data_IF_863566077396
#
_entry.id   IF_863566077396
#
_cell.length_a   1.000
_cell.length_b   1.000
_cell.length_c   1.000
_cell.angle_alpha   90.00
_cell.angle_beta   90.00
_cell.angle_gamma   90.00
#
_symmetry.space_group_name_H-M   'P 1'
#
loop_
_entity.id
_entity.type
_entity.pdbx_description
1 polymer ?
#
# COMPACT_ATOMS: atom_id res chain seq x y z
N UNK A 1 -19.89 -0.54 26.41
CA UNK A 1 -18.09 -0.42 26.49
C UNK A 1 -17.52 0.28 25.12
N UNK A 2 -17.26 1.22 25.38
CA UNK A 2 -17.19 2.53 24.46
C UNK A 2 -15.29 2.01 24.41
N UNK A 3 -14.63 1.42 23.18
CA UNK A 3 -13.92 0.97 23.13
C UNK A 3 -13.01 2.80 22.58
N UNK A 4 -12.06 3.22 23.33
CA UNK A 4 -11.62 4.33 22.96
C UNK A 4 -10.57 3.99 21.78
N UNK A 5 -10.66 4.20 21.03
CA UNK A 5 -9.78 4.34 19.99
C UNK A 5 -8.69 5.79 19.63
N UNK A 6 -7.53 5.18 20.39
CA UNK A 6 -6.68 6.56 20.61
C UNK A 6 -6.20 6.42 19.15
N UNK A 7 -6.55 7.58 19.13
CA UNK A 7 -6.67 8.20 17.08
C UNK A 7 -4.72 8.45 16.65
N UNK A 8 -3.95 8.14 17.93
CA UNK A 8 -2.61 8.51 17.01
C UNK A 8 -1.75 6.91 17.12
N UNK A 9 -2.88 5.97 16.64
CA UNK A 9 -2.23 5.00 16.73
C UNK A 9 -3.07 3.86 15.61
N UNK A 10 -3.71 3.91 14.48
CA UNK A 10 -4.51 3.29 13.35
C UNK A 10 -3.79 2.25 12.81
N UNK A 11 -4.03 0.94 13.48
CA UNK A 11 -3.39 -0.59 13.05
C UNK A 11 -4.47 -0.81 12.38
N UNK A 12 -4.61 -0.66 10.67
CA UNK A 12 -5.59 -2.04 9.79
C UNK A 12 -4.79 -2.63 9.22
N UNK A 13 -5.54 -4.21 9.19
CA UNK A 13 -5.25 -5.04 7.74
C UNK A 13 -6.70 -4.80 7.02
N UNK A 14 -5.72 -5.04 6.03
CA UNK A 14 -6.89 -5.11 4.48
C UNK A 14 -6.56 -5.79 3.40
N UNK A 15 -7.61 -6.67 2.81
CA UNK A 15 -7.58 -7.35 1.81
C UNK A 15 -8.04 -6.83 0.52
N UNK A 16 -6.67 -6.73 -0.29
CA UNK A 16 -7.68 -6.37 -1.76
C UNK A 16 -7.13 -6.59 -2.90
N UNK A 17 -8.02 -8.14 -3.81
CA UNK A 17 -7.69 -8.58 -4.68
C UNK A 17 -6.82 -9.77 -4.44
N UNK A 18 -6.61 -10.59 -3.39
CA UNK A 18 -5.79 -11.61 -2.43
C UNK A 18 -4.55 -10.91 -2.14
N UNK A 19 -4.60 -9.55 -2.18
CA UNK A 19 -3.15 -8.98 -1.69
C UNK A 19 -3.59 -8.41 -0.05
N UNK A 20 -3.00 -8.77 1.12
CA UNK A 20 -3.28 -9.00 1.97
C UNK A 20 -2.14 -7.46 2.64
N UNK A 21 -2.20 -6.42 3.14
CA UNK A 21 -1.69 -5.53 3.85
C UNK A 21 -2.00 -4.60 4.84
N UNK A 22 -0.86 -4.52 6.11
CA UNK A 22 -1.29 -3.44 6.83
C UNK A 22 -1.11 -2.07 6.95
N UNK A 23 -1.82 -1.38 7.56
CA UNK A 23 -1.56 0.12 7.35
C UNK A 23 -1.51 0.51 8.79
N UNK A 24 0.00 1.01 9.24
CA UNK A 24 -0.09 1.47 10.84
C UNK A 24 0.84 3.23 10.60
N UNK A 25 -0.69 3.47 11.61
CA UNK A 25 -0.27 5.36 11.57
C UNK A 25 0.59 5.59 12.73
N UNK A 26 1.82 6.03 12.84
CA UNK A 26 2.70 6.91 13.93
C UNK A 26 2.30 8.55 13.44
N UNK A 27 2.44 9.09 15.04
CA UNK A 27 2.64 10.92 15.01
C UNK A 27 3.82 10.65 15.24
N UNK A 28 4.62 11.90 14.58
CA UNK A 28 5.38 12.44 14.15
C UNK A 28 5.80 13.89 14.34
N UNK A 29 7.00 14.45 14.99
CA UNK A 29 7.27 16.08 15.43
C UNK A 29 6.17 16.92 13.97
N UNK A 30 6.12 16.62 13.04
CA UNK A 30 5.62 17.47 12.19
C UNK A 30 4.15 16.80 11.39
N UNK A 31 3.65 16.02 12.47
CA UNK A 31 2.39 15.62 11.87
C UNK A 31 2.18 14.26 11.89
N UNK A 32 1.56 13.19 10.99
CA UNK A 32 1.11 11.71 10.95
C UNK A 32 2.04 11.25 9.73
N UNK A 33 2.88 10.25 9.53
CA UNK A 33 2.82 9.24 8.73
C UNK A 33 2.07 7.89 8.58
N UNK A 34 1.75 7.49 7.47
CA UNK A 34 0.99 6.06 7.57
C UNK A 34 2.50 4.96 7.32
N UNK A 35 2.52 3.60 7.30
CA UNK A 35 3.43 2.93 7.07
C UNK A 35 2.69 1.61 6.39
N UNK A 36 2.66 1.32 4.99
CA UNK A 36 2.58 0.15 4.63
C UNK A 36 2.79 -1.46 4.39
N UNK A 37 2.35 -2.24 4.90
CA UNK A 37 3.57 -3.02 5.14
C UNK A 37 2.50 -4.46 4.85
N UNK A 38 2.88 -5.60 3.04
CA UNK A 38 2.28 -6.34 2.85
C UNK A 38 3.04 -7.67 3.50
N UNK A 39 1.94 -8.15 4.21
CA UNK A 39 1.08 -9.46 4.93
C UNK A 39 1.49 -10.53 4.05
N UNK A 40 0.77 -10.76 2.94
CA UNK A 40 0.40 -11.81 2.07
C UNK A 40 0.13 -11.00 0.75
N UNK A 41 0.45 -11.71 -0.04
CA UNK A 41 0.55 -11.38 -2.18
C UNK A 41 0.33 -12.87 -2.50
N UNK A 42 -0.47 -13.32 -3.92
CA UNK A 42 -0.53 -13.96 -4.36
C UNK A 42 1.15 -14.60 -4.85
N UNK A 43 1.01 -15.85 -4.54
CA UNK A 43 2.54 -16.70 -4.94
C UNK A 43 3.13 -16.13 -6.13
N UNK A 44 2.33 -15.77 -7.46
CA UNK A 44 3.24 -15.05 -8.45
C UNK A 44 4.08 -14.09 -8.52
N UNK A 45 3.72 -13.46 -6.84
CA UNK A 45 4.71 -12.51 -6.88
C UNK A 45 5.20 -12.25 -5.46
N UNK A 46 5.39 -12.98 -4.62
CA UNK A 46 6.02 -13.05 -3.59
C UNK A 46 7.29 -12.63 -3.14
N UNK A 47 8.14 -12.40 -4.63
CA UNK A 47 9.43 -11.74 -4.93
C UNK A 47 9.37 -10.03 -4.69
N UNK A 48 8.35 -9.53 -4.35
CA UNK A 48 8.12 -7.89 -4.03
C UNK A 48 7.56 -7.82 -2.60
N UNK A 49 7.37 -8.64 -1.49
CA UNK A 49 7.14 -8.94 -0.47
C UNK A 49 7.86 -7.88 0.49
N UNK A 50 8.93 -7.64 0.44
CA UNK A 50 9.85 -7.15 1.43
C UNK A 50 9.46 -5.32 1.32
N UNK A 51 8.43 -5.10 0.98
CA UNK A 51 8.19 -3.62 0.53
C UNK A 51 7.85 -2.83 1.72
N UNK A 52 8.43 -2.54 2.72
CA UNK A 52 7.71 -1.36 3.35
C UNK A 52 7.62 -0.36 2.87
N UNK A 53 6.16 0.45 2.54
CA UNK A 53 6.61 2.00 2.20
C UNK A 53 6.02 2.60 3.81
N UNK A 54 6.30 3.88 3.31
CA UNK A 54 6.25 5.22 4.43
C UNK A 54 5.76 6.17 3.56
N UNK A 55 4.45 6.87 4.15
CA UNK A 55 3.92 8.06 3.39
C UNK A 55 4.68 8.90 3.28
N UNK A 56 4.23 10.40 2.80
CA UNK A 56 4.90 11.20 3.33
C UNK A 56 5.00 12.26 4.64
N UNK A 57 4.90 12.59 5.21
CA UNK A 57 4.14 13.58 6.66
C UNK A 57 3.05 14.14 6.41
N UNK A 58 1.48 13.99 6.66
CA UNK A 58 0.49 14.49 6.65
C UNK A 58 0.08 15.88 7.61
N UNK A 59 -0.98 16.70 7.82
CA UNK A 59 -1.39 17.48 9.18
C UNK A 59 -2.04 16.92 9.49
N UNK A 60 -2.90 15.25 9.19
CA UNK A 60 -4.17 14.77 9.86
C UNK A 60 -3.56 12.90 9.49
N UNK A 61 -3.94 12.32 10.25
CA UNK A 61 -3.71 11.03 10.52
C UNK A 61 -4.77 10.23 9.32
N UNK A 62 -5.85 11.03 9.08
CA UNK A 62 -6.63 10.07 8.25
C UNK A 62 -6.09 10.01 6.65
N UNK A 63 -5.42 11.78 6.78
CA UNK A 63 -5.05 12.07 5.03
C UNK A 63 -3.91 10.75 5.04
N UNK A 64 -3.02 10.71 6.22
CA UNK A 64 -1.62 9.63 5.98
C UNK A 64 -2.14 8.22 5.65
N UNK A 65 -3.43 7.84 6.03
CA UNK A 65 -3.99 6.73 6.00
C UNK A 65 -4.66 6.15 4.63
N UNK A 66 -5.18 7.21 3.95
CA UNK A 66 -5.82 7.94 2.65
C UNK A 66 -4.74 7.26 2.01
N UNK A 67 -3.96 8.59 1.84
CA UNK A 67 -2.42 7.95 0.99
C UNK A 67 -1.71 6.91 1.04
N UNK A 68 -1.77 5.55 2.39
CA UNK A 68 -1.00 4.56 2.22
C UNK A 68 -2.07 3.52 1.62
N UNK A 69 -3.73 3.85 1.73
CA UNK A 69 -4.25 3.19 0.72
C UNK A 69 -4.02 3.45 -0.83
N UNK A 70 -3.92 4.67 -1.01
CA UNK A 70 -3.60 4.79 -2.39
C UNK A 70 -2.34 4.36 -3.06
N UNK A 71 -1.49 3.90 -2.28
CA UNK A 71 -0.01 3.58 -2.61
C UNK A 71 -0.30 1.91 -2.89
N UNK A 72 -0.83 1.62 -1.80
CA UNK A 72 -0.94 -0.18 -2.01
C UNK A 72 -1.68 -0.81 -3.05
N UNK A 73 -2.81 0.03 -4.00
CA UNK A 73 -3.58 0.32 -4.76
C UNK A 73 -3.08 0.35 -6.07
N UNK A 74 -1.51 1.54 -5.94
CA UNK A 74 -1.23 1.96 -7.29
C UNK A 74 -0.22 0.30 -7.52
N UNK A 75 0.58 0.13 -6.21
CA UNK A 75 1.35 -1.15 -6.54
C UNK A 75 0.61 -2.41 -6.71
N UNK A 76 -0.34 -2.84 -6.68
CA UNK A 76 -1.59 -3.79 -6.78
C UNK A 76 -1.83 -3.85 -8.41
N UNK A 77 -1.89 -2.55 -9.11
CA UNK A 77 -2.32 -2.06 -9.88
C UNK A 77 -1.11 -2.56 -10.99
N UNK A 78 -0.11 -1.92 -10.70
CA UNK A 78 1.49 -2.09 -11.59
C UNK A 78 1.78 -3.71 -11.12
N UNK A 79 2.03 -4.78 -10.61
CA UNK A 79 1.57 -5.86 -10.48
C UNK A 79 0.35 -6.75 -11.03
N UNK A 80 -0.89 -5.98 -11.46
CA UNK A 80 -1.68 -6.84 -12.27
C UNK A 80 -0.86 -6.54 -13.83
N UNK A 81 -0.64 -4.98 -13.80
CA UNK A 81 -0.30 -4.88 -15.59
C UNK A 81 0.63 -5.94 -15.81
N UNK A 82 0.14 -6.84 -16.94
CA UNK A 82 0.97 -7.96 -17.28
C UNK A 82 2.10 -6.68 -18.28
N UNK A 83 3.25 -6.85 -18.10
CA UNK A 83 4.37 -6.17 -18.57
C UNK A 83 4.26 -6.24 -20.16
N UNK A 84 3.16 -5.15 -20.85
CA UNK A 84 2.80 -4.67 -21.89
C UNK A 84 3.46 -4.04 -22.91
N UNK A 85 4.83 -4.07 -22.38
CA UNK A 85 5.89 -3.00 -23.38
C UNK A 85 6.36 -4.77 -23.37
N UNK A 86 6.52 -4.97 -24.89
CA UNK A 86 7.39 -5.40 -26.34
C UNK A 86 6.35 -6.65 -26.77
N UNK A 87 5.40 -6.35 -27.09
CA UNK A 87 4.74 -7.16 -28.31
C UNK A 87 3.96 -6.26 -29.08
N UNK A 88 3.68 -5.98 -30.41
CA UNK A 88 4.33 -6.07 -31.79
C UNK A 88 4.75 -5.40 -32.46
N UNK A 89 5.61 -5.35 -32.93
CA UNK A 89 5.45 -4.54 -34.63
C UNK A 89 6.68 -6.01 -35.46
N UNK A 90 5.34 -6.60 -36.07
CA UNK A 90 5.42 -7.26 -37.19
C UNK A 90 6.27 -6.09 -38.83
N UNK A 91 7.54 -6.08 -38.86
CA UNK A 91 7.87 -5.22 -40.08
C UNK A 91 7.98 -6.31 -40.95
N UNK A 92 7.05 -6.57 -41.76
CA UNK A 92 6.92 -7.48 -42.80
C UNK A 92 7.50 -6.68 -44.13
N UNK A 93 8.59 -7.33 -44.45
CA UNK A 93 8.51 -6.83 -45.84
C UNK A 93 9.17 -8.36 -46.80
#
# INVERSE_FOLDING_TARGET
MQEQYSLATADETRTTDGYVYNVSVKEVPDGFQAQLVWISMPAERMEHLDEAMTTTTFHSARAAIAEAHSLALERILAWREPSSAHQDMPTGT
#
